data_IF_740157196077
#
_entry.id   IF_740157196077
#
_cell.length_a   1.000
_cell.length_b   1.000
_cell.length_c   1.000
_cell.angle_alpha   90.00
_cell.angle_beta   90.00
_cell.angle_gamma   90.00
#
_symmetry.space_group_name_H-M   'P 1'
#
loop_
_entity.id
_entity.type
_entity.pdbx_description
1 polymer ?
#
# COMPACT_ATOMS: atom_id res chain seq x y z
N UNK A 1 -6.00 5.56 17.83
CA UNK A 1 -7.11 5.68 16.79
C UNK A 1 -6.70 5.32 15.74
N UNK A 2 -7.54 4.54 15.19
CA UNK A 2 -7.26 3.28 13.77
C UNK A 2 -6.45 4.45 13.20
N UNK A 3 -5.81 4.24 12.11
CA UNK A 3 -4.81 4.66 10.94
C UNK A 3 -6.05 4.61 9.59
N UNK A 4 -6.41 5.58 8.97
CA UNK A 4 -7.16 5.04 7.85
C UNK A 4 -6.43 5.56 6.51
N UNK A 5 -6.81 4.29 6.04
CA UNK A 5 -5.72 3.92 4.39
C UNK A 5 -6.51 3.86 3.26
N UNK A 6 -6.11 4.45 2.55
CA UNK A 6 -6.28 4.27 1.09
C UNK A 6 -5.28 3.60 0.20
N UNK A 7 -5.94 2.46 -0.89
CA UNK A 7 -4.97 1.83 -1.48
C UNK A 7 -5.67 2.22 -3.01
N UNK A 8 -4.00 2.68 -3.75
CA UNK A 8 -3.92 2.90 -5.15
C UNK A 8 -3.90 1.83 -5.91
N UNK A 9 -4.73 1.42 -6.76
CA UNK A 9 -3.78 -0.41 -7.80
C UNK A 9 -4.04 -1.60 -6.57
N UNK A 10 -5.04 -2.04 -7.61
CA UNK A 10 -5.12 -3.59 -6.88
C UNK A 10 -4.42 -5.23 -8.18
N UNK A 11 -3.38 -4.46 -8.32
CA UNK A 11 -2.58 -5.55 -8.82
C UNK A 11 -2.32 -7.04 -7.82
N UNK A 12 -1.13 -7.34 -7.81
CA UNK A 12 -0.69 -8.44 -6.74
C UNK A 12 -0.05 -7.64 -5.31
N UNK A 13 0.23 -6.71 -5.12
CA UNK A 13 0.74 -6.25 -4.38
C UNK A 13 -0.48 -5.35 -2.92
N UNK A 14 -1.48 -4.38 -3.79
CA UNK A 14 -2.08 -4.24 -3.14
C UNK A 14 -3.54 -4.88 -2.72
N UNK A 15 -3.66 -6.35 -3.59
CA UNK A 15 -4.30 -7.12 -3.21
C UNK A 15 -3.72 -8.38 -1.97
N UNK A 16 -2.18 -8.24 -1.80
CA UNK A 16 -1.52 -9.28 -0.89
C UNK A 16 -1.66 -7.95 0.33
N UNK A 17 -1.70 -6.54 0.48
CA UNK A 17 -1.73 -5.80 1.49
C UNK A 17 -3.41 -5.45 2.12
N UNK A 18 -4.13 -6.40 1.43
CA UNK A 18 -5.71 -6.13 1.82
C UNK A 18 -5.39 -7.51 3.03
N UNK A 19 -5.30 -8.47 2.26
CA UNK A 19 -5.34 -9.37 2.49
C UNK A 19 -4.50 -10.39 3.91
N UNK A 20 -3.24 -9.10 4.33
CA UNK A 20 -2.34 -9.01 5.56
C UNK A 20 -3.09 -8.25 6.42
N UNK A 21 -3.73 -7.17 6.20
CA UNK A 21 -4.78 -6.44 7.06
C UNK A 21 -5.63 -6.80 7.87
N UNK A 22 -6.24 -7.98 6.32
CA UNK A 22 -7.73 -8.91 7.45
C UNK A 22 -7.57 -10.19 7.59
N UNK A 23 -6.35 -10.94 7.07
CA UNK A 23 -5.91 -12.01 7.84
C UNK A 23 -5.83 -12.07 9.14
N UNK A 24 -4.69 -11.05 9.28
CA UNK A 24 -3.97 -10.50 10.71
C UNK A 24 -4.86 -10.06 11.45
N UNK A 25 -6.54 -9.45 11.56
CA UNK A 25 -7.51 -9.51 11.95
C UNK A 25 -6.60 -7.78 12.87
N UNK A 26 -6.07 -7.19 11.88
CA UNK A 26 -5.51 -5.78 12.52
C UNK A 26 -6.65 -4.76 12.68
N UNK A 27 -7.00 -4.63 13.80
CA UNK A 27 -7.48 -3.56 14.10
C UNK A 27 -7.31 -1.70 14.06
N UNK A 28 -6.23 -1.94 13.92
CA UNK A 28 -5.59 -0.92 14.44
C UNK A 28 -5.35 0.17 12.56
N UNK A 29 -5.22 -0.81 11.53
CA UNK A 29 -5.72 0.08 10.23
C UNK A 29 -7.03 -0.47 9.77
N UNK A 30 -8.02 0.65 9.03
CA UNK A 30 -8.87 0.59 8.50
C UNK A 30 -9.10 1.19 7.12
N UNK A 31 -9.18 0.08 6.21
CA UNK A 31 -9.34 0.24 4.78
C UNK A 31 -10.44 1.25 4.24
N UNK A 32 -10.60 2.52 3.96
CA UNK A 32 -11.57 3.10 3.41
C UNK A 32 -11.88 3.66 2.08
N UNK A 33 -10.55 3.17 1.13
CA UNK A 33 -11.14 3.85 -0.38
C UNK A 33 -9.63 2.46 -0.96
N UNK A 34 -10.57 2.28 -1.95
CA UNK A 34 -9.43 1.53 -3.06
C UNK A 34 -9.86 2.31 -4.73
N UNK A 35 -9.04 2.98 -5.32
CA UNK A 35 -8.78 3.28 -6.65
C UNK A 35 -8.40 1.94 -7.78
N UNK A 36 -8.89 1.97 -8.47
CA UNK A 36 -8.06 0.77 -9.50
C UNK A 36 -8.53 0.26 -10.68
N UNK A 37 -8.29 0.43 -11.50
CA UNK A 37 -8.52 0.55 -13.03
C UNK A 37 -9.00 -0.63 -13.16
N UNK A 38 -9.02 -1.75 -13.37
CA UNK A 38 -10.64 -2.46 -13.71
C UNK A 38 -11.83 -2.22 -12.61
N UNK A 39 -12.47 -3.18 -12.79
CA UNK A 39 -13.55 -2.99 -12.11
C UNK A 39 -14.47 -3.93 -11.03
N UNK A 40 -15.01 -3.97 -10.35
CA UNK A 40 -15.35 -4.23 -9.15
C UNK A 40 -15.03 -5.57 -9.12
N UNK A 41 -16.32 -6.18 -9.77
CA UNK A 41 -16.58 -7.49 -10.10
C UNK A 41 -14.78 -8.35 -10.44
N UNK A 42 -14.48 -7.94 -11.30
CA UNK A 42 -12.55 -8.62 -11.61
C UNK A 42 -12.00 -8.05 -10.21
N UNK A 43 -12.26 -7.31 -10.18
CA UNK A 43 -11.55 -7.02 -8.94
C UNK A 43 -11.29 -7.88 -7.70
N UNK A 44 -12.75 -7.91 -6.87
CA UNK A 44 -13.31 -9.06 -6.04
C UNK A 44 -12.88 -10.69 -6.53
N UNK A 45 -13.11 -11.09 -7.52
CA UNK A 45 -12.78 -12.09 -8.04
C UNK A 45 -10.93 -12.79 -7.98
N UNK A 46 -10.24 -11.53 -8.34
CA UNK A 46 -8.74 -11.75 -8.29
C UNK A 46 -8.11 -11.49 -6.60
N UNK A 47 -9.41 -10.96 -5.68
CA UNK A 47 -9.21 -10.36 -4.55
C UNK A 47 -9.23 -12.30 -3.56
N UNK A 48 -10.42 -12.74 -3.94
CA UNK A 48 -10.96 -13.84 -3.82
C UNK A 48 -10.13 -15.25 -3.38
N UNK A 49 -9.08 -15.06 -5.08
CA UNK A 49 -8.68 -16.29 -5.33
C UNK A 49 -6.96 -15.50 -5.98
N UNK A 50 -5.94 -16.59 -5.53
CA UNK A 50 -5.00 -16.25 -5.62
C UNK A 50 -3.87 -17.17 -6.17
N UNK A 51 -3.13 -17.27 -7.28
CA UNK A 51 -2.55 -18.40 -7.70
C UNK A 51 -1.83 -19.64 -7.02
N UNK A 52 -1.07 -18.40 -5.97
CA UNK A 52 0.44 -18.60 -4.66
C UNK A 52 -0.03 -18.77 -3.34
N UNK A 53 -1.24 -17.81 -2.84
CA UNK A 53 -1.59 -17.72 -1.55
C UNK A 53 -2.96 -18.20 -1.62
N UNK A 54 -3.84 -19.16 -2.89
CA UNK A 54 -4.86 -19.60 -2.83
C UNK A 54 -6.02 -18.90 -2.09
N UNK A 55 -7.14 -19.11 -1.68
CA UNK A 55 -8.61 -18.54 -1.41
C UNK A 55 -8.38 -17.64 -0.47
N UNK A 56 -9.00 -16.70 -0.44
CA UNK A 56 -8.89 -15.41 0.81
C UNK A 56 -10.17 -15.82 2.01
N UNK A 57 -9.77 -15.79 3.45
CA UNK A 57 -10.28 -15.97 3.99
C UNK A 57 -10.76 -15.19 4.69
N UNK A 58 -11.99 -14.49 4.06
CA UNK A 58 -12.61 -13.62 4.11
C UNK A 58 -14.14 -13.06 3.46
N UNK A 59 -15.42 -12.97 3.35
CA UNK A 59 -16.44 -12.87 3.00
C UNK A 59 -16.30 -11.96 2.20
N UNK A 60 -16.20 -11.78 0.77
CA UNK A 60 -16.04 -10.42 -0.31
C UNK A 60 -17.64 -10.80 -1.00
N UNK A 61 -17.77 -8.99 -1.05
CA UNK A 61 -18.93 -8.68 -1.97
C UNK A 61 -18.96 -7.23 -2.46
N UNK A 62 -19.27 -7.21 -3.20
CA UNK A 62 -19.86 -5.52 -3.99
C UNK A 62 -21.22 -5.11 -3.90
N UNK A 63 -21.07 -3.71 -4.02
CA UNK A 63 -21.76 -3.11 -5.04
C UNK A 63 -21.49 -1.92 -6.13
N UNK A 64 -22.55 -1.49 -6.41
CA UNK A 64 -22.01 -0.57 -7.71
C UNK A 64 -21.08 0.45 -7.17
N UNK A 65 -21.10 1.13 -5.67
CA UNK A 65 -19.87 1.93 -5.49
C UNK A 65 -18.58 1.27 -4.32
N UNK A 66 -19.07 -0.13 -3.97
CA UNK A 66 -18.25 -0.34 -2.67
C UNK A 66 -17.55 -2.10 -2.67
N UNK A 67 -16.25 -1.97 -2.33
CA UNK A 67 -15.92 -3.57 -2.20
C UNK A 67 -16.33 -3.25 -0.77
N UNK A 68 -17.08 -4.72 -0.47
CA UNK A 68 -17.44 -5.24 0.93
C UNK A 68 -16.04 -6.59 1.20
N UNK A 69 -16.01 -5.97 2.18
CA UNK A 69 -15.17 -7.54 3.35
C UNK A 69 -15.81 -7.58 4.74
N UNK A 70 -16.08 -8.57 4.73
CA UNK A 70 -16.17 -8.50 6.58
C UNK A 70 -17.31 -7.97 6.83
N UNK A 71 -18.27 -7.85 5.89
CA UNK A 71 -19.80 -6.75 6.33
C UNK A 71 -18.76 -4.95 5.94
N UNK A 72 -17.66 -5.21 6.26
CA UNK A 72 -17.00 -3.45 6.04
C UNK A 72 -17.55 -2.90 4.72
N UNK A 73 -17.71 -1.86 4.23
CA UNK A 73 -17.98 -1.13 3.29
C UNK A 73 -16.33 -0.48 2.86
N UNK A 74 -16.09 -0.62 1.72
CA UNK A 74 -14.96 0.42 1.27
C UNK A 74 -15.02 0.89 -0.12
N UNK A 75 -15.42 2.03 -0.02
CA UNK A 75 -15.56 3.01 -1.30
C UNK A 75 -15.00 2.24 -2.50
N UNK A 76 -14.72 2.77 -3.61
CA UNK A 76 -13.91 2.36 -4.68
C UNK A 76 -14.48 3.55 -5.85
N UNK A 77 -13.10 3.45 -6.29
CA UNK A 77 -13.06 4.39 -7.60
C UNK A 77 -12.22 3.65 -9.12
N UNK A 78 -12.33 4.53 -10.18
CA UNK A 78 -11.80 3.93 -11.41
C UNK A 78 -11.09 4.93 -11.65
N UNK A 79 -10.38 5.85 -11.38
CA UNK A 79 -10.02 6.74 -11.49
C UNK A 79 -8.52 6.25 -12.20
N UNK A 80 -7.98 6.85 -13.37
CA UNK A 80 -6.61 6.93 -13.95
C UNK A 80 -5.86 7.65 -13.85
N UNK A 81 -5.99 9.15 -13.61
CA UNK A 81 -5.09 10.33 -12.90
C UNK A 81 -5.55 10.43 -11.72
N UNK A 82 -3.99 10.56 -11.30
CA UNK A 82 -3.92 10.93 -9.17
C UNK A 82 -4.81 12.26 -9.22
N UNK A 83 -5.00 13.44 -10.03
CA UNK A 83 -5.71 14.53 -9.56
C UNK A 83 -6.67 14.00 -9.16
N UNK A 84 -7.87 13.29 -9.37
CA UNK A 84 -9.66 12.83 -9.62
C UNK A 84 -9.49 11.97 -8.14
N UNK A 85 -8.69 11.50 -7.98
CA UNK A 85 -8.60 10.36 -6.61
C UNK A 85 -8.51 11.84 -5.56
N UNK A 86 -10.17 11.62 -4.81
CA UNK A 86 -10.30 12.42 -3.69
C UNK A 86 -9.89 12.25 -2.29
N UNK A 87 -8.86 11.97 -1.88
CA UNK A 87 -8.46 11.00 -0.67
C UNK A 87 -9.02 11.90 0.81
N UNK A 88 -9.28 12.94 0.81
CA UNK A 88 -10.15 13.57 1.53
C UNK A 88 -11.29 13.16 1.90
N UNK A 89 -12.24 13.53 0.63
CA UNK A 89 -13.30 13.28 0.87
C UNK A 89 -13.95 11.24 1.45
N UNK A 90 -13.00 10.81 1.32
CA UNK A 90 -12.78 9.28 1.60
C UNK A 90 -12.24 8.93 3.05
N UNK A 91 -12.14 10.28 3.55
CA UNK A 91 -11.62 9.99 4.86
C UNK A 91 -10.57 9.12 5.31
N UNK A 92 -9.21 9.45 4.31
CA UNK A 92 -8.31 8.63 4.11
C UNK A 92 -6.42 9.72 4.92
N UNK A 93 -6.21 8.91 5.46
CA UNK A 93 -4.95 9.63 6.05
C UNK A 93 -3.51 8.85 5.58
N UNK A 94 -3.12 8.09 4.69
CA UNK A 94 -2.24 7.72 4.34
C UNK A 94 -2.93 6.50 3.14
N UNK A 95 -1.71 6.86 1.95
CA UNK A 95 -2.21 6.06 0.50
C UNK A 95 -1.22 4.74 0.58
N UNK A 96 -1.55 3.62 0.20
CA UNK A 96 -0.94 2.34 -0.39
C UNK A 96 -0.29 2.80 -1.84
N UNK A 97 0.74 3.46 -2.88
CA UNK A 97 0.70 3.52 -4.23
C UNK A 97 1.23 2.32 -4.55
N UNK A 98 0.41 1.28 -5.18
CA UNK A 98 0.73 -0.39 -5.52
C UNK A 98 0.39 -0.04 -6.74
N UNK A 99 0.19 0.67 -7.93
CA UNK A 99 0.22 0.77 -8.80
C UNK A 99 1.76 0.21 -9.65
N UNK A 100 2.27 0.44 -9.35
CA UNK A 100 4.22 0.52 -10.03
C UNK A 100 4.33 1.51 -10.63
N UNK A 101 3.50 2.28 -11.35
CA UNK A 101 3.17 3.57 -12.47
C UNK A 101 3.84 4.61 -11.90
N UNK A 102 3.68 4.84 -10.53
CA UNK A 102 3.79 6.32 -9.81
C UNK A 102 5.30 6.09 -8.85
N UNK A 103 6.61 6.57 -9.29
CA UNK A 103 7.84 5.84 -8.89
C UNK A 103 8.47 7.30 -8.38
N UNK A 104 8.12 8.42 -8.64
CA UNK A 104 8.89 9.58 -8.45
C UNK A 104 8.08 10.71 -7.42
N UNK A 105 8.94 11.03 -6.35
CA UNK A 105 8.36 11.96 -5.23
C UNK A 105 7.08 13.24 -5.89
N UNK A 106 7.56 13.77 -6.92
CA UNK A 106 7.07 14.59 -7.85
C UNK A 106 5.53 14.13 -8.24
N UNK A 107 5.64 13.35 -8.97
CA UNK A 107 4.02 12.93 -9.18
C UNK A 107 3.28 11.87 -7.75
N UNK A 108 4.01 11.78 -7.05
CA UNK A 108 3.41 11.46 -5.71
C UNK A 108 2.66 12.11 -4.64
N UNK A 109 3.26 13.64 -4.86
CA UNK A 109 2.80 14.77 -4.17
C UNK A 109 1.41 14.89 -4.82
N UNK A 110 0.73 14.60 -5.47
CA UNK A 110 -1.15 14.49 -5.93
C UNK A 110 -1.85 14.15 -4.96
N UNK A 111 -1.28 12.84 -4.59
CA UNK A 111 -1.39 12.03 -3.37
C UNK A 111 -1.91 13.50 -2.17
N UNK A 112 -0.90 13.68 -1.79
CA UNK A 112 -1.01 15.10 -0.93
C UNK A 112 -1.54 15.77 -0.89
N UNK A 113 -1.54 16.34 -2.27
CA UNK A 113 -2.57 17.77 -2.74
C UNK A 113 -4.01 16.92 -2.74
N UNK A 114 -4.49 15.84 -3.16
CA UNK A 114 -5.67 15.61 -2.91
C UNK A 114 -6.22 14.80 -1.31
N UNK A 115 -5.39 15.10 -0.10
CA UNK A 115 -5.61 15.24 1.02
C UNK A 115 -5.44 13.54 1.81
N UNK A 116 -4.39 12.88 0.96
CA UNK A 116 -3.34 12.01 2.13
C UNK A 116 -2.61 12.93 2.80
N UNK A 117 -2.06 12.64 3.84
CA UNK A 117 -0.93 12.96 4.69
C UNK A 117 0.36 12.27 4.90
N UNK A 118 0.13 11.04 3.85
CA UNK A 118 1.18 10.26 4.05
C UNK A 118 0.86 9.28 2.73
N UNK A 119 2.35 8.79 1.83
CA UNK A 119 2.13 8.42 0.78
C UNK A 119 3.18 6.94 1.06
N UNK A 120 3.07 5.58 1.36
CA UNK A 120 3.97 4.50 0.90
C UNK A 120 3.77 4.02 0.09
N UNK A 121 5.05 3.90 -1.18
CA UNK A 121 5.33 3.66 -2.09
C UNK A 121 5.71 1.96 -2.14
N UNK A 122 5.15 0.81 -2.73
CA UNK A 122 5.24 -0.05 -2.55
C UNK A 122 6.34 -0.77 -3.96
N UNK A 123 7.55 0.32 -4.50
CA UNK A 123 8.12 0.37 -4.93
C UNK A 123 9.62 0.99 -4.41
N UNK A 124 10.58 1.10 -5.17
CA UNK A 124 11.73 2.43 -5.54
C UNK A 124 11.16 3.63 -6.26
N UNK A 125 11.14 4.28 -5.18
CA UNK A 125 10.63 6.08 -5.20
C UNK A 125 12.34 7.09 -5.60
N UNK A 126 12.16 7.20 -6.89
CA UNK A 126 13.19 8.54 -7.19
C UNK A 126 12.96 9.67 -5.71
N UNK A 127 13.42 10.24 -5.36
CA UNK A 127 13.59 11.50 -4.70
C UNK A 127 12.06 11.44 -3.46
N UNK A 128 12.21 9.85 -3.10
CA UNK A 128 11.55 9.78 -1.64
C UNK A 128 12.28 10.39 -0.53
N UNK A 129 11.40 10.95 0.35
CA UNK A 129 12.08 11.30 1.11
C UNK A 129 12.41 9.94 2.29
N UNK A 130 11.99 8.62 2.41
CA UNK A 130 13.17 7.80 2.80
C UNK A 130 12.78 6.67 2.17
N UNK A 131 13.79 5.87 1.99
CA UNK A 131 13.80 4.87 1.43
C UNK A 131 14.32 3.28 2.80
N UNK A 132 12.57 2.70 2.85
CA UNK A 132 12.63 1.74 3.98
C UNK A 132 12.56 0.49 4.09
N UNK A 133 13.68 -0.48 4.37
CA UNK A 133 13.49 -1.59 4.70
C UNK A 133 13.11 -1.72 6.05
N UNK A 134 11.55 -2.20 6.39
CA UNK A 134 11.62 -3.14 7.93
C UNK A 134 12.42 -3.83 8.02
N UNK A 135 12.86 -3.83 9.53
CA UNK A 135 13.39 -4.72 10.51
C UNK A 135 14.98 -4.08 10.11
N UNK A 136 15.26 -3.14 9.19
CA UNK A 136 16.53 -3.51 8.77
C UNK A 136 16.83 -1.07 9.29
N UNK A 137 16.44 -0.52 8.68
CA UNK A 137 16.01 0.97 9.09
C UNK A 137 15.34 1.67 9.41
N UNK A 138 13.78 1.24 9.32
CA UNK A 138 12.57 1.70 9.56
C UNK A 138 12.82 2.88 10.89
N UNK A 139 14.01 2.86 11.77
CA UNK A 139 14.24 3.89 12.68
C UNK A 139 14.63 5.33 12.13
N UNK A 140 14.78 5.31 11.09
CA UNK A 140 15.28 6.80 10.30
C UNK A 140 13.64 7.62 9.84
N UNK A 141 13.02 7.03 10.32
CA UNK A 141 11.60 7.38 10.13
C UNK A 141 11.43 8.78 11.10
N UNK A 142 10.96 10.09 10.43
CA UNK A 142 10.58 11.02 11.12
C UNK A 142 8.84 11.25 10.48
N UNK A 143 8.30 12.19 11.57
CA UNK A 143 6.98 12.81 11.54
C UNK A 143 6.72 13.88 10.12
N UNK A 144 7.80 14.39 9.51
CA UNK A 144 7.91 15.12 8.31
C UNK A 144 7.92 14.35 7.32
N UNK A 145 8.10 13.25 7.12
CA UNK A 145 8.16 12.57 6.05
C UNK A 145 7.22 12.23 5.18
N UNK A 146 6.66 12.66 4.02
CA UNK A 146 5.85 12.08 3.42
C UNK A 146 5.65 11.48 2.87
N UNK A 147 6.22 11.27 1.63
CA UNK A 147 6.61 10.08 0.42
C UNK A 147 7.67 9.24 1.24
N UNK A 148 7.09 7.84 1.31
CA UNK A 148 8.20 6.96 1.88
C UNK A 148 7.97 5.43 0.93
N UNK A 149 9.38 5.23 0.47
CA UNK A 149 9.20 4.18 -0.18
C UNK A 149 9.90 3.10 0.22
N UNK A 150 9.08 1.80 0.18
CA UNK A 150 8.87 0.73 0.83
C UNK A 150 10.27 -0.20 -0.03
N UNK A 151 10.60 0.07 -0.63
CA UNK A 151 12.24 0.03 -1.42
C UNK A 151 11.95 -1.53 -2.57
N UNK A 152 12.76 -2.05 -3.18
CA UNK A 152 12.35 -2.93 -3.78
C UNK A 152 11.94 -4.55 -3.50
N UNK A 153 11.67 -5.19 -4.16
CA UNK A 153 11.33 -6.71 -3.55
C UNK A 153 12.81 -7.20 -3.67
N UNK A 154 13.47 -6.95 -4.18
CA UNK A 154 15.46 -7.52 -4.08
C UNK A 154 16.60 -7.07 -3.31
N UNK A 155 15.95 -5.47 -3.00
CA UNK A 155 16.43 -4.93 -1.66
C UNK A 155 15.86 -5.22 -0.18
N UNK A 156 14.54 -5.82 -0.63
CA UNK A 156 13.67 -6.50 1.09
C UNK A 156 14.42 -7.71 0.74
N UNK A 157 14.76 -8.40 0.30
CA UNK A 157 15.20 -9.73 -0.01
C UNK A 157 17.14 -9.09 0.76
N UNK A 158 17.93 -8.62 0.20
CA UNK A 158 18.96 -8.51 0.32
C UNK A 158 19.40 -7.95 1.61
N UNK A 159 19.04 -6.79 2.39
CA UNK A 159 19.53 -5.98 2.72
C UNK A 159 19.36 -6.27 4.73
N UNK A 160 18.23 -7.25 4.91
CA UNK A 160 18.15 -8.09 6.28
C UNK A 160 19.31 -8.84 6.44
N UNK A 161 19.74 -9.50 5.06
CA UNK A 161 20.86 -10.93 5.58
C UNK A 161 21.94 -10.15 5.22
N UNK A 162 22.29 -8.35 4.76
CA UNK A 162 23.21 -8.18 4.61
C UNK A 162 23.65 -7.15 5.99
N UNK A 163 22.50 -6.77 6.49
CA UNK A 163 22.68 -6.81 7.77
C UNK A 163 22.87 -7.41 8.58
N UNK A 164 22.77 -8.27 8.55
CA UNK A 164 23.09 -9.71 10.21
C UNK A 164 24.62 -9.64 9.64
N UNK A 165 25.12 -10.05 8.18
CA UNK A 165 26.26 -10.20 7.89
C UNK A 165 27.29 -9.68 8.13
N UNK A 166 26.76 -8.10 7.81
CA UNK A 166 27.75 -6.75 8.56
C UNK A 166 27.97 -6.74 10.05
N UNK A 167 26.88 -6.65 11.20
CA UNK A 167 27.36 -6.91 12.38
C UNK A 167 27.99 -7.71 12.89
N UNK A 168 28.21 -9.19 12.31
CA UNK A 168 28.74 -10.24 12.82
C UNK A 168 30.09 -10.61 12.47
N UNK A 169 30.60 -10.09 11.18
CA UNK A 169 31.48 -10.25 10.36
C UNK A 169 32.50 -8.81 9.79
N UNK A 170 31.60 -7.57 10.04
CA UNK A 170 31.58 -6.80 9.52
C UNK A 170 32.16 -6.68 7.82
N UNK A 171 31.48 -6.54 7.24
CA UNK A 171 31.80 -6.39 5.71
C UNK A 171 32.37 -5.39 5.35
N UNK A 172 33.53 -5.54 4.20
CA UNK A 172 34.56 -4.70 3.94
C UNK A 172 34.41 -4.18 2.76
N UNK A 173 33.82 -5.30 1.51
CA UNK A 173 33.99 -4.72 0.55
C UNK A 173 32.78 -6.25 -0.17
#
# INVERSE_FOLDING_TARGET
MAIKIGINGMGRIGRMVIRSIVENNNKEILIKHINNRSNLETTCSLLKNDSIHGKFNADIDFNKKNLIINKNKISFSQESSLENINWKKNDVDYVFECTGKFNSKEKLLSHIKNGAKKVIVSAPCKNADKTIVYGVNEKVLTKNDQIISAASCTTNCLAPVANILNKDFQIEK
#
